data_IF_443346962450
#
_entry.id   IF_443346962450
#
_cell.length_a   1.000
_cell.length_b   1.000
_cell.length_c   1.000
_cell.angle_alpha   90.00
_cell.angle_beta   90.00
_cell.angle_gamma   90.00
#
_symmetry.space_group_name_H-M   'P 1'
#
loop_
_entity.id
_entity.type
_entity.pdbx_description
1 polymer ?
#
# COMPACT_ATOMS: atom_id res chain seq x y z
N UNK A 1 -43.28 -42.02 78.34
CA UNK A 1 -43.33 -42.67 76.77
C UNK A 1 -43.92 -41.66 76.22
N UNK A 2 -43.26 -41.05 74.98
CA UNK A 2 -44.15 -40.01 73.41
C UNK A 2 -42.60 -38.53 74.08
N UNK A 3 -41.77 -37.94 73.99
CA UNK A 3 -41.74 -37.55 72.42
C UNK A 3 -42.42 -36.22 71.93
N UNK A 4 -41.61 -35.03 72.44
CA UNK A 4 -42.10 -33.89 71.26
C UNK A 4 -40.66 -33.06 71.29
N UNK A 5 -39.95 -33.28 70.30
CA UNK A 5 -39.03 -32.04 69.81
C UNK A 5 -39.74 -30.93 69.17
N UNK A 6 -39.24 -29.77 69.31
CA UNK A 6 -39.56 -28.31 68.50
C UNK A 6 -38.41 -27.23 68.66
N UNK A 7 -37.07 -27.65 68.10
CA UNK A 7 -36.78 -26.59 66.76
C UNK A 7 -36.80 -24.98 66.86
N UNK A 8 -35.46 -24.63 67.52
CA UNK A 8 -34.35 -24.14 66.34
C UNK A 8 -34.96 -22.89 65.51
N UNK A 9 -34.68 -21.39 65.86
CA UNK A 9 -34.05 -20.63 65.21
C UNK A 9 -33.56 -19.34 65.44
N UNK A 10 -32.77 -18.91 65.97
CA UNK A 10 -31.81 -17.60 66.04
C UNK A 10 -31.25 -17.35 64.32
N UNK A 11 -31.98 -16.42 64.22
CA UNK A 11 -30.83 -15.44 62.90
C UNK A 11 -30.04 -14.87 63.12
N UNK A 12 -28.81 -15.75 62.38
CA UNK A 12 -27.39 -15.25 62.76
C UNK A 12 -27.60 -13.91 60.91
N UNK A 13 -27.94 -12.64 62.16
CA UNK A 13 -27.55 -11.36 61.25
C UNK A 13 -26.31 -11.33 60.88
N UNK A 14 -25.74 -11.56 60.27
CA UNK A 14 -24.42 -11.64 58.88
C UNK A 14 -24.49 -9.80 58.47
N UNK A 15 -24.21 -8.80 59.03
CA UNK A 15 -23.87 -7.67 58.70
C UNK A 15 -22.57 -8.14 57.58
N UNK A 16 -23.12 -8.45 56.00
CA UNK A 16 -22.13 -8.24 55.19
C UNK A 16 -21.67 -6.62 54.28
N UNK A 17 -20.75 -6.39 55.68
CA UNK A 17 -19.77 -5.25 55.11
C UNK A 17 -19.27 -5.14 53.57
N UNK A 18 -20.10 -4.63 52.12
CA UNK A 18 -19.46 -4.80 50.84
C UNK A 18 -18.20 -3.82 50.92
N UNK A 19 -17.41 -4.37 50.02
CA UNK A 19 -15.86 -3.16 50.08
C UNK A 19 -16.59 -1.92 49.18
N UNK A 20 -16.01 -1.02 49.48
CA UNK A 20 -16.21 0.40 48.57
C UNK A 20 -15.49 0.33 47.53
N UNK A 21 -16.25 0.19 46.30
CA UNK A 21 -15.68 -0.08 45.12
C UNK A 21 -15.49 1.28 44.63
N UNK A 22 -13.57 1.54 45.24
CA UNK A 22 -13.25 3.25 44.70
C UNK A 22 -13.04 3.53 43.05
N UNK A 23 -13.98 3.79 42.63
CA UNK A 23 -13.73 4.08 40.90
C UNK A 23 -12.97 4.95 40.74
N UNK A 24 -11.49 4.16 40.54
CA UNK A 24 -10.33 5.23 39.78
C UNK A 24 -10.72 6.09 38.42
N UNK A 25 -11.01 6.98 38.91
CA UNK A 25 -11.30 8.60 37.71
C UNK A 25 -9.90 8.65 37.00
N UNK A 26 -9.58 8.25 36.21
CA UNK A 26 -8.38 9.17 35.56
C UNK A 26 -8.72 10.05 34.37
N UNK A 27 -8.22 11.24 34.53
CA UNK A 27 -8.19 11.85 33.78
C UNK A 27 -7.15 12.03 32.22
N UNK A 28 -7.87 11.61 31.37
CA UNK A 28 -7.21 11.35 29.89
C UNK A 28 -7.16 13.18 29.02
N UNK A 29 -6.21 13.56 29.28
CA UNK A 29 -6.09 14.40 28.25
C UNK A 29 -5.80 14.38 26.95
N UNK A 30 -7.07 13.98 26.31
CA UNK A 30 -7.24 14.17 24.71
C UNK A 30 -6.79 15.24 24.16
N UNK A 31 -6.49 15.32 23.28
CA UNK A 31 -5.92 16.51 22.46
C UNK A 31 -6.99 16.51 21.21
N UNK A 32 -7.92 17.38 21.50
CA UNK A 32 -9.81 16.96 20.37
C UNK A 32 -9.07 17.57 19.29
N UNK A 33 -8.35 17.53 18.79
CA UNK A 33 -8.34 18.26 17.56
C UNK A 33 -6.85 17.75 16.40
N UNK A 34 -6.45 16.53 16.90
CA UNK A 34 -5.41 16.18 16.09
C UNK A 34 -5.37 15.44 15.30
N UNK A 35 -6.66 15.33 14.53
CA UNK A 35 -7.30 14.32 13.35
C UNK A 35 -6.53 14.61 12.00
N UNK A 36 -5.88 14.07 11.34
CA UNK A 36 -4.98 13.90 10.33
C UNK A 36 -6.27 13.48 9.46
N UNK A 37 -6.62 14.69 8.30
CA UNK A 37 -7.64 14.44 7.18
C UNK A 37 -6.66 13.73 6.08
N UNK A 38 -7.06 12.81 5.28
CA UNK A 38 -5.87 12.95 4.15
C UNK A 38 -6.98 12.63 2.33
N UNK A 39 -6.36 13.46 1.48
CA UNK A 39 -7.10 13.18 0.21
C UNK A 39 -6.41 11.96 -0.36
N UNK A 40 -7.07 10.86 -1.09
CA UNK A 40 -6.70 10.26 -1.27
C UNK A 40 -6.51 10.82 -3.17
N UNK A 41 -5.50 10.48 -3.30
CA UNK A 41 -4.85 11.01 -5.08
C UNK A 41 -4.30 9.37 -5.71
N UNK A 42 -4.58 9.65 -6.65
CA UNK A 42 -3.98 8.05 -7.77
C UNK A 42 -2.86 8.59 -8.50
N UNK A 43 -2.10 7.91 -8.12
CA UNK A 43 -0.22 8.18 -8.84
C UNK A 43 -0.36 6.90 -10.16
N UNK A 44 -0.44 7.49 -11.40
CA UNK A 44 -0.27 6.66 -12.05
C UNK A 44 0.99 6.12 -12.69
N UNK A 45 1.56 4.61 -12.94
CA UNK A 45 2.96 4.16 -13.05
C UNK A 45 3.83 4.91 -14.42
N UNK A 46 4.80 5.09 -13.87
CA UNK A 46 6.00 5.96 -14.66
C UNK A 46 6.93 4.58 -15.39
N UNK A 47 6.97 4.98 -15.75
CA UNK A 47 7.91 3.79 -17.17
C UNK A 47 9.21 4.60 -17.89
N UNK A 48 10.38 4.02 -17.24
CA UNK A 48 11.48 4.54 -18.34
C UNK A 48 11.58 3.80 -19.39
N UNK A 49 11.66 4.39 -20.57
CA UNK A 49 11.92 4.04 -22.18
C UNK A 49 13.42 3.77 -22.52
N UNK A 50 13.59 3.07 -23.15
CA UNK A 50 15.47 2.45 -24.12
C UNK A 50 14.89 2.52 -25.35
N UNK A 51 14.88 3.58 -26.31
CA UNK A 51 14.82 3.36 -27.57
C UNK A 51 15.57 2.63 -28.16
N UNK A 52 16.90 2.59 -27.62
CA UNK A 52 18.00 1.52 -28.37
C UNK A 52 17.67 0.01 -27.50
N UNK A 53 17.37 -0.07 -26.70
CA UNK A 53 16.85 -1.25 -25.76
C UNK A 53 17.46 -2.55 -26.33
N UNK A 54 17.19 -3.47 -27.44
CA UNK A 54 17.51 -4.72 -27.62
C UNK A 54 17.85 -4.37 -29.29
N UNK A 55 18.92 -4.49 -29.77
CA UNK A 55 19.19 -4.58 -31.12
C UNK A 55 18.93 -6.45 -31.69
N UNK A 56 17.99 -5.65 -32.86
CA UNK A 56 18.08 -6.53 -34.01
C UNK A 56 18.82 -6.91 -34.79
N UNK A 57 18.88 -5.91 -35.92
CA UNK A 57 20.03 -5.59 -36.66
C UNK A 57 20.82 -4.76 -36.61
N UNK A 58 22.06 -5.45 -37.05
CA UNK A 58 23.69 -4.40 -37.40
C UNK A 58 23.23 -3.07 -38.51
N UNK A 59 24.11 -1.91 -37.78
CA UNK A 59 24.10 -1.20 -39.36
C UNK A 59 25.01 -2.27 -40.80
N UNK A 60 24.56 -1.77 -41.79
CA UNK A 60 24.70 -2.45 -42.47
C UNK A 60 24.94 -1.38 -43.83
N UNK A 61 26.38 -1.45 -44.79
CA UNK A 61 26.55 -0.43 -45.96
C UNK A 61 27.10 -1.82 -46.93
N UNK A 62 26.47 -1.39 -48.42
CA UNK A 62 27.19 -1.72 -49.79
C UNK A 62 26.95 -1.11 -50.89
N UNK A 63 27.39 -1.78 -51.88
CA UNK A 63 27.04 -1.83 -53.30
C UNK A 63 26.25 -2.44 -53.78
N UNK A 64 25.66 -1.90 -54.62
CA UNK A 64 24.51 -2.80 -55.40
C UNK A 64 24.52 -2.34 -56.71
N UNK A 65 24.93 -3.26 -57.63
CA UNK A 65 24.27 -2.92 -59.17
C UNK A 65 23.41 -3.29 -59.31
N UNK A 66 23.11 -2.30 -60.07
CA UNK A 66 21.50 -1.84 -60.72
C UNK A 66 21.35 -2.74 -61.65
N UNK A 67 22.20 -3.06 -62.94
CA UNK A 67 22.63 -3.52 -64.17
C UNK A 67 23.90 -4.23 -64.42
N UNK A 68 24.34 -5.36 -64.72
CA UNK A 68 25.74 -5.81 -65.10
C UNK A 68 26.21 -4.84 -66.18
N UNK A 69 27.33 -4.07 -65.90
CA UNK A 69 27.95 -3.14 -66.56
C UNK A 69 27.43 -1.61 -66.77
N UNK A 70 26.59 -1.55 -65.44
CA UNK A 70 25.74 0.10 -65.31
C UNK A 70 26.72 0.10 -63.61
N UNK A 71 26.21 1.92 -63.28
CA UNK A 71 25.66 1.98 -62.78
C UNK A 71 26.12 1.80 -60.99
N UNK A 72 26.76 1.56 -59.93
CA UNK A 72 26.49 1.27 -58.55
C UNK A 72 25.81 1.92 -57.84
N UNK A 73 24.89 1.46 -56.86
CA UNK A 73 24.33 2.69 -56.20
C UNK A 73 25.13 2.31 -54.77
N UNK A 74 25.80 2.87 -54.06
CA UNK A 74 25.80 2.50 -52.35
C UNK A 74 25.05 3.16 -51.32
N UNK A 75 24.68 2.07 -50.28
CA UNK A 75 23.30 2.36 -49.57
C UNK A 75 23.73 1.83 -48.87
N UNK A 76 23.16 2.81 -47.45
CA UNK A 76 23.81 2.52 -45.72
C UNK A 76 22.21 2.33 -45.43
N UNK A 77 22.41 1.20 -44.22
CA UNK A 77 20.72 1.03 -43.91
C UNK A 77 21.05 1.07 -42.31
N UNK A 78 20.43 2.03 -41.44
CA UNK A 78 20.66 1.97 -39.83
C UNK A 78 20.31 0.73 -38.88
N UNK A 79 21.19 0.63 -37.83
CA UNK A 79 21.17 -0.41 -36.86
C UNK A 79 19.34 -0.48 -36.50
N UNK A 80 18.93 -1.69 -36.20
CA UNK A 80 17.02 -1.98 -36.19
C UNK A 80 17.33 -2.70 -34.74
N UNK A 81 16.68 -1.56 -33.82
CA UNK A 81 16.55 -1.67 -32.34
C UNK A 81 15.07 -2.20 -31.72
N UNK A 82 14.96 -3.05 -30.69
CA UNK A 82 13.50 -3.18 -30.14
C UNK A 82 13.88 -2.46 -29.31
N UNK A 83 12.61 -1.12 -28.72
CA UNK A 83 13.07 -0.30 -27.56
C UNK A 83 11.13 -0.93 -26.96
N UNK A 84 12.70 -1.11 -25.40
CA UNK A 84 12.45 -1.87 -24.03
C UNK A 84 11.57 -0.60 -23.08
N UNK A 85 11.13 -1.00 -22.08
CA UNK A 85 10.25 -0.22 -20.68
C UNK A 85 10.58 -1.31 -19.68
N UNK A 86 10.61 -0.19 -18.70
CA UNK A 86 11.34 -0.84 -17.24
C UNK A 86 10.01 0.07 -16.40
N UNK A 87 9.90 -0.50 -15.69
CA UNK A 87 8.52 0.09 -14.58
C UNK A 87 9.68 0.98 -13.83
N UNK A 88 9.30 2.27 -13.58
CA UNK A 88 10.31 3.11 -12.48
C UNK A 88 9.20 2.74 -11.11
N UNK A 89 7.65 2.97 -11.25
CA UNK A 89 6.52 3.47 -10.00
C UNK A 89 6.00 2.62 -10.50
N UNK A 90 5.28 1.84 -9.37
CA UNK A 90 3.99 0.90 -9.78
C UNK A 90 2.90 2.41 -9.77
N UNK A 91 1.48 1.78 -10.28
CA UNK A 91 0.13 2.41 -9.74
C UNK A 91 0.01 2.23 -8.86
N UNK A 92 -0.26 3.48 -8.08
CA UNK A 92 -0.73 3.25 -6.74
C UNK A 92 -1.93 4.18 -6.14
N UNK A 93 -2.38 4.51 -4.78
CA UNK A 93 -2.89 5.37 -4.15
C UNK A 93 -1.93 5.97 -3.41
N UNK A 94 -2.08 7.36 -3.14
CA UNK A 94 -1.01 8.00 -2.33
C UNK A 94 -2.15 8.92 -1.66
N UNK A 95 -2.04 8.89 0.45
CA UNK A 95 -2.83 9.73 0.87
C UNK A 95 -1.91 10.94 1.13
N UNK A 96 -2.20 12.43 0.86
CA UNK A 96 -2.24 13.27 1.23
C UNK A 96 -2.39 14.08 2.13
N UNK A 97 -2.19 14.60 3.02
CA UNK A 97 -2.04 15.48 4.24
C UNK A 97 -3.28 16.85 3.74
N UNK A 98 -4.59 16.84 4.22
CA UNK A 98 -5.17 17.59 4.15
C UNK A 98 -5.66 18.61 5.11
N UNK A 99 -6.53 19.69 5.44
CA UNK A 99 -7.66 20.32 6.59
C UNK A 99 -8.35 19.71 6.63
N UNK A 100 -8.34 19.38 8.04
CA UNK A 100 -10.35 18.44 8.32
C UNK A 100 -11.34 19.66 7.97
N UNK A 101 -12.46 19.57 7.26
CA UNK A 101 -13.19 20.09 7.07
C UNK A 101 -14.57 19.83 8.06
#
# INVERSE_FOLDING_TARGET
>A
MKKTALLISLALAGSIVAPAAFAKTYTVTGYPNNDKCYLVEHIPATYEVNTKGIKVKGESSGWSAISPGKIAKYSTSPAVYIQTKSLIEADHYSLVPTGCK
#
